data_IF_598285934834
#
_entry.id   IF_598285934834
#
_cell.length_a   1.000
_cell.length_b   1.000
_cell.length_c   1.000
_cell.angle_alpha   90.00
_cell.angle_beta   90.00
_cell.angle_gamma   90.00
#
_symmetry.space_group_name_H-M   'P 1'
#
loop_
_entity.id
_entity.type
_entity.pdbx_description
1 polymer ?
#
# COMPACT_ATOMS: atom_id res chain seq x y z
N UNK A 1 -36.57 -3.41 23.26
CA UNK A 1 -36.25 -4.71 22.56
C UNK A 1 -34.89 -4.61 22.45
N UNK A 2 -34.09 -5.03 23.04
CA UNK A 2 -32.31 -4.69 22.46
C UNK A 2 -32.25 -5.82 21.94
N UNK A 3 -30.51 -5.36 21.18
CA UNK A 3 -30.03 -6.51 20.12
C UNK A 3 -29.27 -5.26 19.31
N UNK A 4 -27.88 -5.29 19.82
CA UNK A 4 -26.41 -5.53 20.40
C UNK A 4 -26.13 -5.18 18.73
N UNK A 5 -25.14 -4.79 18.38
CA UNK A 5 -23.95 -4.90 17.26
C UNK A 5 -22.95 -6.12 17.87
N UNK A 6 -22.39 -6.82 16.73
CA UNK A 6 -21.13 -7.11 17.02
C UNK A 6 -19.52 -6.18 16.76
N UNK A 7 -18.46 -6.67 17.73
CA UNK A 7 -17.79 -5.64 17.54
C UNK A 7 -16.18 -6.87 17.47
N UNK A 8 -16.00 -6.42 16.15
CA UNK A 8 -14.88 -7.70 15.92
C UNK A 8 -13.47 -6.96 16.41
N UNK A 9 -12.67 -6.86 16.96
CA UNK A 9 -11.63 -6.91 17.24
C UNK A 9 -10.25 -7.82 16.54
N UNK A 10 -9.08 -7.51 15.94
CA UNK A 10 -7.92 -8.55 15.19
C UNK A 10 -7.73 -9.22 16.17
N UNK A 11 -7.13 -10.64 16.48
CA UNK A 11 -6.08 -11.53 16.79
C UNK A 11 -4.66 -11.41 16.06
N UNK A 12 -3.72 -11.46 17.09
CA UNK A 12 -2.52 -11.28 17.29
C UNK A 12 -1.97 -12.97 16.84
N UNK A 13 -0.83 -12.95 15.69
CA UNK A 13 0.28 -14.41 15.46
C UNK A 13 0.84 -14.54 17.04
N UNK A 14 1.40 -15.24 16.24
CA UNK A 14 2.53 -15.71 17.19
C UNK A 14 3.73 -16.56 15.78
N UNK A 15 4.90 -16.49 16.03
CA UNK A 15 5.88 -16.63 15.17
C UNK A 15 6.30 -18.37 15.08
N UNK A 16 6.97 -18.59 14.42
CA UNK A 16 8.09 -19.49 14.76
C UNK A 16 9.93 -19.04 14.05
N UNK A 17 10.63 -18.82 14.28
CA UNK A 17 12.09 -19.07 14.13
C UNK A 17 12.21 -20.34 14.43
N UNK A 18 12.87 -21.50 13.80
CA UNK A 18 13.66 -22.28 14.11
C UNK A 18 15.33 -22.34 13.18
N UNK A 19 16.08 -22.23 13.52
CA UNK A 19 17.58 -21.77 12.95
C UNK A 19 18.51 -23.48 13.80
N UNK A 20 19.17 -23.27 12.91
CA UNK A 20 20.66 -24.68 13.48
C UNK A 20 20.21 -25.79 13.02
N UNK A 21 21.49 -26.74 12.49
CA UNK A 21 23.01 -26.56 12.77
C UNK A 21 23.33 -27.62 11.27
N UNK A 22 24.77 -27.31 10.31
CA UNK A 22 25.89 -27.44 10.20
C UNK A 22 26.38 -28.67 11.18
N UNK A 23 27.14 -28.94 9.98
CA UNK A 23 28.52 -29.82 10.13
C UNK A 23 28.89 -30.60 11.09
N UNK A 24 29.52 -31.81 10.35
CA UNK A 24 30.59 -33.44 11.08
C UNK A 24 31.59 -33.04 10.00
N UNK A 25 32.69 -33.17 10.01
CA UNK A 25 34.29 -33.37 10.01
C UNK A 25 34.72 -34.70 10.21
N UNK A 26 35.03 -35.41 9.47
CA UNK A 26 36.28 -36.23 8.81
C UNK A 26 37.46 -36.60 10.46
N UNK A 27 37.85 -37.66 10.62
CA UNK A 27 39.08 -38.20 11.00
C UNK A 27 39.17 -39.57 10.84
N UNK A 28 40.08 -40.53 9.74
CA UNK A 28 41.45 -40.93 9.71
C UNK A 28 41.80 -42.02 10.48
N UNK A 29 42.90 -43.16 10.67
CA UNK A 29 43.36 -43.51 9.15
C UNK A 29 44.43 -45.09 9.86
N UNK A 30 44.57 -45.76 8.65
CA UNK A 30 46.40 -46.59 8.43
C UNK A 30 45.93 -48.23 9.06
N UNK A 31 46.83 -49.19 8.89
CA UNK A 31 47.51 -49.16 7.36
C UNK A 31 47.76 -50.50 6.85
N UNK A 32 48.40 -51.03 6.14
CA UNK A 32 48.98 -52.35 5.32
C UNK A 32 48.64 -52.84 3.83
N UNK A 33 49.41 -53.15 3.15
CA UNK A 33 49.66 -54.14 2.28
C UNK A 33 51.27 -53.57 1.07
N UNK A 34 51.91 -54.14 1.17
CA UNK A 34 53.15 -53.74 0.51
C UNK A 34 52.93 -54.97 -0.91
N UNK A 35 52.64 -54.68 -2.24
CA UNK A 35 53.21 -55.69 -3.36
C UNK A 35 53.28 -54.65 -4.33
N UNK A 36 54.86 -55.27 -4.83
CA UNK A 36 55.66 -54.83 -5.85
C UNK A 36 55.59 -55.60 -7.36
N UNK A 37 55.71 -54.54 -8.12
CA UNK A 37 56.75 -54.88 -9.48
C UNK A 37 55.14 -54.78 -10.70
N UNK A 38 55.43 -54.64 -12.16
CA UNK A 38 56.70 -53.26 -12.70
C UNK A 38 55.69 -52.69 -13.50
N UNK A 39 56.47 -51.53 -14.02
CA UNK A 39 56.08 -50.16 -14.92
C UNK A 39 55.89 -51.12 -16.53
N UNK A 40 54.96 -50.94 -16.95
CA UNK A 40 55.29 -50.58 -18.72
C UNK A 40 55.13 -49.32 -19.27
N UNK A 41 55.01 -49.08 -20.20
CA UNK A 41 56.65 -47.89 -21.46
C UNK A 41 55.57 -46.56 -20.55
N UNK A 42 56.20 -45.08 -20.55
CA UNK A 42 55.99 -44.32 -20.86
C UNK A 42 55.33 -43.58 -22.17
N UNK A 43 53.93 -43.74 -22.01
CA UNK A 43 53.15 -42.98 -23.31
C UNK A 43 52.64 -41.83 -22.81
N UNK A 44 53.69 -40.53 -23.12
CA UNK A 44 53.34 -39.64 -22.80
C UNK A 44 52.03 -39.21 -24.68
N UNK A 45 50.95 -38.74 -24.13
CA UNK A 45 50.37 -37.79 -24.98
C UNK A 45 50.44 -36.16 -24.77
N UNK A 46 51.68 -35.65 -25.54
CA UNK A 46 51.40 -34.20 -25.67
C UNK A 46 50.00 -34.39 -26.67
N UNK A 47 49.22 -33.25 -25.29
CA UNK A 47 49.44 -31.60 -26.06
C UNK A 47 49.27 -31.05 -24.89
N UNK A 48 50.05 -29.77 -25.47
CA UNK A 48 49.86 -28.17 -25.14
C UNK A 48 48.61 -27.90 -25.02
N UNK A 49 48.50 -27.27 -23.65
CA UNK A 49 47.60 -26.10 -23.70
C UNK A 49 46.25 -25.73 -24.47
N UNK A 50 45.32 -26.79 -24.97
CA UNK A 50 44.52 -26.21 -25.65
C UNK A 50 43.82 -25.35 -24.50
N UNK A 51 43.80 -23.60 -25.03
CA UNK A 51 42.68 -23.27 -24.76
C UNK A 51 41.33 -23.33 -25.65
N UNK A 52 40.85 -24.43 -24.93
CA UNK A 52 39.86 -24.78 -26.06
C UNK A 52 38.89 -24.03 -26.27
N UNK A 53 38.67 -23.00 -27.51
CA UNK A 53 37.66 -22.50 -27.69
C UNK A 53 36.32 -22.81 -27.58
N UNK A 54 35.29 -22.42 -26.77
CA UNK A 54 34.13 -22.91 -26.78
C UNK A 54 33.30 -23.01 -28.25
N UNK A 55 33.53 -24.14 -28.12
CA UNK A 55 32.48 -24.42 -29.61
C UNK A 55 31.32 -23.66 -30.28
N UNK A 56 30.67 -23.34 -31.35
CA UNK A 56 30.04 -22.81 -31.93
C UNK A 56 28.39 -23.15 -30.90
N UNK A 57 28.48 -24.73 -30.51
CA UNK A 57 27.43 -24.71 -29.96
C UNK A 57 27.02 -24.50 -28.34
N UNK A 58 28.63 -24.62 -27.68
CA UNK A 58 28.43 -24.06 -26.22
C UNK A 58 28.47 -22.56 -26.08
N UNK A 59 28.85 -21.71 -27.24
CA UNK A 59 28.56 -20.12 -27.33
C UNK A 59 26.91 -20.03 -27.43
N UNK A 60 26.36 -20.68 -28.36
CA UNK A 60 25.07 -20.81 -28.71
C UNK A 60 24.11 -21.07 -27.46
N UNK A 61 24.31 -22.29 -26.77
CA UNK A 61 24.39 -22.99 -25.39
C UNK A 61 24.19 -21.30 -24.24
N UNK A 62 24.91 -20.70 -24.13
CA UNK A 62 25.47 -19.92 -23.31
C UNK A 62 24.56 -18.51 -23.19
N UNK A 63 24.22 -18.36 -24.79
CA UNK A 63 23.33 -17.08 -25.17
C UNK A 63 22.22 -17.30 -24.92
N UNK A 64 21.83 -18.62 -25.07
CA UNK A 64 20.27 -19.45 -24.34
C UNK A 64 20.01 -19.18 -23.13
N UNK A 65 20.69 -19.66 -22.53
CA UNK A 65 21.16 -19.53 -20.78
C UNK A 65 20.61 -17.46 -20.36
N UNK A 66 21.42 -17.02 -20.92
CA UNK A 66 21.89 -15.54 -21.06
C UNK A 66 20.13 -14.92 -21.18
N UNK A 67 19.90 -15.11 -22.13
CA UNK A 67 18.45 -14.70 -22.65
C UNK A 67 17.30 -14.96 -21.70
N UNK A 68 17.62 -16.69 -21.44
CA UNK A 68 16.60 -17.12 -20.34
C UNK A 68 16.36 -16.40 -18.60
N UNK A 69 17.75 -16.04 -18.48
CA UNK A 69 17.84 -15.20 -17.30
C UNK A 69 17.21 -13.85 -17.14
N UNK A 70 17.19 -13.44 -18.50
CA UNK A 70 16.52 -11.91 -19.16
C UNK A 70 15.19 -12.12 -18.83
N UNK A 71 14.58 -13.19 -19.29
CA UNK A 71 13.10 -13.41 -19.79
C UNK A 71 12.90 -13.48 -17.97
N UNK A 72 13.05 -14.23 -16.96
CA UNK A 72 13.09 -14.20 -15.59
C UNK A 72 12.72 -13.02 -15.20
N UNK A 73 14.08 -12.33 -15.49
CA UNK A 73 14.11 -10.80 -14.79
C UNK A 73 12.77 -9.37 -15.20
N UNK A 74 12.71 -9.95 -16.59
CA UNK A 74 11.61 -9.45 -16.98
C UNK A 74 10.04 -10.30 -16.21
N UNK A 75 9.97 -11.20 -16.59
CA UNK A 75 8.48 -11.60 -16.15
C UNK A 75 8.36 -11.56 -14.27
N UNK A 76 9.65 -11.30 -13.74
CA UNK A 76 9.83 -10.76 -12.20
C UNK A 76 8.69 -9.19 -12.29
N UNK A 77 9.82 -8.44 -12.91
CA UNK A 77 9.20 -6.71 -12.97
C UNK A 77 7.98 -6.69 -13.33
N UNK A 78 7.58 -7.38 -14.66
CA UNK A 78 5.55 -7.59 -14.91
C UNK A 78 5.45 -7.90 -14.25
N UNK A 79 5.59 -8.47 -13.20
CA UNK A 79 4.85 -8.92 -11.75
C UNK A 79 4.53 -8.09 -10.60
N UNK A 80 5.85 -7.61 -10.27
CA UNK A 80 5.68 -6.64 -9.74
C UNK A 80 4.57 -5.11 -10.00
N UNK A 81 5.37 -4.72 -10.96
CA UNK A 81 4.23 -4.12 -11.72
C UNK A 81 2.77 -3.96 -11.78
N UNK A 82 2.48 -4.92 -11.90
CA UNK A 82 1.36 -6.04 -12.16
C UNK A 82 0.86 -5.30 -10.49
N UNK A 83 1.22 -5.88 -9.64
CA UNK A 83 0.88 -5.86 -8.23
C UNK A 83 0.73 -3.95 -7.70
N UNK A 84 1.76 -3.25 -7.96
CA UNK A 84 2.22 -1.99 -7.76
C UNK A 84 0.61 -1.44 -8.99
N UNK A 85 0.26 -1.54 -9.98
CA UNK A 85 -1.14 -1.34 -10.66
C UNK A 85 -2.48 -1.36 -10.21
N UNK A 86 -2.36 -2.60 -9.07
CA UNK A 86 -3.37 -3.51 -8.79
C UNK A 86 -3.32 -2.32 -7.40
N UNK A 87 -2.60 -2.18 -6.47
CA UNK A 87 -2.64 -1.14 -5.18
C UNK A 87 -2.92 0.63 -5.71
N UNK A 88 -2.42 0.88 -6.55
CA UNK A 88 -3.36 1.95 -7.24
C UNK A 88 -4.39 2.40 -7.48
N UNK A 89 -4.86 1.39 -8.32
CA UNK A 89 -6.57 1.27 -8.44
C UNK A 89 -6.75 1.02 -7.32
N UNK A 90 -6.85 0.50 -6.11
CA UNK A 90 -7.42 0.39 -4.73
C UNK A 90 -7.15 2.00 -4.09
N UNK A 91 -6.31 2.71 -4.39
CA UNK A 91 -5.68 4.24 -3.41
C UNK A 91 -6.65 5.33 -4.56
N UNK A 92 -6.60 4.82 -5.41
CA UNK A 92 -7.38 5.89 -6.64
C UNK A 92 -9.12 5.46 -5.84
N UNK A 93 -9.76 4.58 -5.81
CA UNK A 93 -10.92 4.15 -5.23
C UNK A 93 -11.45 4.95 -3.81
N UNK A 94 -10.40 4.42 -2.85
CA UNK A 94 -10.04 5.26 -1.77
C UNK A 94 -10.32 6.83 -1.67
N UNK A 95 -9.65 7.18 -2.71
CA UNK A 95 -9.95 8.89 -2.77
C UNK A 95 -11.34 9.07 -3.80
N UNK A 96 -11.26 8.86 -4.39
CA UNK A 96 -13.06 8.97 -4.88
C UNK A 96 -14.08 9.24 -3.86
N UNK A 97 -13.67 7.53 -3.24
CA UNK A 97 -14.84 7.97 -2.14
C UNK A 97 -14.61 8.93 -0.89
N UNK A 98 -13.20 8.96 -0.52
CA UNK A 98 -13.38 10.49 0.09
C UNK A 98 -13.95 11.64 -0.62
N UNK A 99 -13.47 11.75 -1.90
CA UNK A 99 -14.13 13.25 -2.59
C UNK A 99 -15.54 13.61 -2.15
N UNK A 100 -16.21 12.06 -2.84
CA UNK A 100 -17.73 12.26 -2.81
C UNK A 100 -18.46 12.00 -1.38
N UNK A 101 -17.26 11.62 -0.47
CA UNK A 101 -18.09 12.18 0.94
C UNK A 101 -17.32 13.34 1.53
N UNK A 102 -16.69 14.38 0.81
CA UNK A 102 -16.21 15.50 1.10
C UNK A 102 -17.44 16.79 0.42
N UNK A 103 -17.66 16.04 -0.87
CA UNK A 103 -19.11 16.73 -1.65
C UNK A 103 -20.51 17.27 -0.89
N UNK A 104 -20.79 15.70 -0.44
CA UNK A 104 -22.01 15.46 0.43
C UNK A 104 -21.79 16.44 1.97
N UNK A 105 -20.59 16.43 2.03
CA UNK A 105 -20.29 17.27 3.71
C UNK A 105 -20.83 18.94 3.36
N UNK A 106 -20.34 19.08 1.95
CA UNK A 106 -20.19 20.89 1.78
C UNK A 106 -21.48 21.10 1.53
N UNK A 107 -22.43 20.10 0.41
CA UNK A 107 -23.59 20.48 0.46
C UNK A 107 -24.54 20.68 1.65
N UNK A 108 -24.19 19.37 2.72
CA UNK A 108 -25.01 19.74 3.82
C UNK A 108 -24.53 20.96 4.20
N UNK A 109 -23.76 21.48 4.63
CA UNK A 109 -23.09 22.94 4.85
C UNK A 109 -23.79 24.38 3.94
N UNK A 110 -23.62 23.83 3.02
CA UNK A 110 -24.28 24.98 2.47
C UNK A 110 -25.58 25.28 2.41
N UNK A 111 -26.51 24.22 2.68
CA UNK A 111 -28.05 23.97 3.17
C UNK A 111 -28.11 24.55 4.41
N UNK A 112 -27.29 24.80 5.51
CA UNK A 112 -27.45 24.69 6.89
C UNK A 112 -27.28 26.24 7.11
N UNK A 113 -26.03 26.92 5.94
CA UNK A 113 -25.38 28.12 5.84
C UNK A 113 -27.22 28.99 5.31
N UNK A 114 -27.61 27.92 4.14
CA UNK A 114 -28.92 28.85 3.72
C UNK A 114 -30.32 28.95 4.36
N UNK A 115 -30.31 28.26 5.53
CA UNK A 115 -31.30 28.09 6.50
C UNK A 115 -30.69 29.22 7.65
N UNK A 116 -29.55 29.51 8.05
CA UNK A 116 -29.40 30.23 8.79
C UNK A 116 -29.86 31.61 8.29
N UNK A 117 -29.06 32.10 6.93
CA UNK A 117 -29.34 33.19 6.37
C UNK A 117 -30.92 33.25 6.23
N UNK A 118 -31.95 32.80 6.05
CA UNK A 118 -33.34 32.82 6.51
C UNK A 118 -33.54 33.67 7.19
N UNK A 119 -33.28 32.65 8.60
CA UNK A 119 -33.43 32.99 9.75
C UNK A 119 -33.14 34.32 10.15
N UNK A 120 -31.91 34.71 9.90
CA UNK A 120 -31.48 36.22 10.03
C UNK A 120 -31.91 37.22 9.48
N UNK A 121 -32.74 37.08 8.11
CA UNK A 121 -33.45 37.54 7.76
C UNK A 121 -34.77 37.99 8.20
N UNK A 122 -35.37 36.86 8.58
CA UNK A 122 -36.68 36.89 9.31
C UNK A 122 -36.42 37.91 10.84
N UNK A 123 -35.40 37.22 11.90
CA UNK A 123 -34.93 38.35 12.56
C UNK A 123 -34.78 39.63 12.75
N UNK A 124 -34.22 40.21 11.68
CA UNK A 124 -34.27 41.58 10.85
C UNK A 124 -35.70 42.23 11.08
N UNK A 125 -36.35 40.93 10.27
CA UNK A 125 -37.55 41.63 9.61
C UNK A 125 -38.66 42.05 10.78
N UNK A 126 -38.41 40.80 11.97
CA UNK A 126 -39.21 40.89 13.39
C UNK A 126 -38.81 41.69 14.09
N UNK A 127 -37.50 42.41 14.16
CA UNK A 127 -36.86 43.24 14.92
C UNK A 127 -37.64 44.45 14.45
N UNK A 128 -37.28 45.12 12.98
CA UNK A 128 -37.88 46.26 12.49
C UNK A 128 -39.56 46.10 13.08
N UNK A 129 -39.99 45.40 12.67
CA UNK A 129 -41.76 45.10 13.51
C UNK A 129 -41.95 45.54 14.98
N UNK A 130 -40.84 45.08 15.53
CA UNK A 130 -40.96 45.26 17.02
C UNK A 130 -40.64 46.64 17.68
N UNK A 131 -39.49 47.14 16.92
CA UNK A 131 -39.30 48.88 17.14
C UNK A 131 -40.64 49.61 16.21
N UNK A 132 -40.90 49.36 15.47
CA UNK A 132 -42.61 50.33 14.74
C UNK A 132 -43.66 49.77 15.69
N UNK A 133 -43.61 48.64 16.48
CA UNK A 133 -44.58 48.62 17.66
C UNK A 133 -44.20 49.14 19.11
N UNK A 134 -43.20 49.35 19.02
CA UNK A 134 -43.03 49.86 20.57
C UNK A 134 -42.94 51.57 20.28
N UNK A 135 -42.51 52.15 19.04
CA UNK A 135 -42.38 53.57 19.02
C UNK A 135 -44.41 53.87 18.71
N UNK A 136 -45.22 53.13 18.30
CA UNK A 136 -46.21 53.19 18.10
C UNK A 136 -47.31 53.16 19.28
N UNK A 137 -46.99 52.39 20.42
CA UNK A 137 -47.45 51.93 21.64
C UNK A 137 -46.75 53.65 22.36
N UNK A 138 -45.46 54.12 22.50
CA UNK A 138 -45.12 55.26 23.08
C UNK A 138 -45.84 56.15 22.84
N UNK A 139 -46.27 56.78 21.13
CA UNK A 139 -47.03 57.57 20.61
C UNK A 139 -48.41 57.39 21.31
N UNK A 140 -48.76 56.47 21.38
CA UNK A 140 -50.12 56.37 21.91
C UNK A 140 -50.71 56.63 23.71
N UNK A 141 -49.09 56.30 24.54
CA UNK A 141 -49.39 56.42 25.62
C UNK A 141 -49.22 58.51 25.82
N UNK A 142 -47.87 58.44 25.12
CA UNK A 142 -48.11 60.34 25.04
C UNK A 142 -49.15 61.13 24.89
N UNK A 143 -50.12 60.59 23.77
CA UNK A 143 -51.67 60.68 22.88
C UNK A 143 -52.62 60.60 24.60
N UNK A 144 -52.29 59.23 25.37
CA UNK A 144 -53.69 58.68 26.24
C UNK A 144 -53.10 59.70 27.77
N UNK A 145 -51.98 60.74 27.46
CA UNK A 145 -51.69 61.10 28.63
C UNK A 145 -52.19 62.93 28.77
N UNK A 146 -52.36 63.15 27.24
CA UNK A 146 -52.72 64.71 27.40
C UNK A 146 -51.42 65.63 26.61
N UNK A 147 -49.66 64.69 27.16
CA UNK A 147 -48.86 65.22 26.80
C UNK A 147 -48.67 65.82 25.31
N UNK A 148 -48.73 66.93 25.49
CA UNK A 148 -48.38 67.94 23.62
C UNK A 148 -46.89 67.37 22.67
#
# INVERSE_FOLDING_TARGET
>A
MSGSKPNHKPACKPAQQLLFSEALHQKRPTPMTTESHPSPPSTQPLTKSDKQQPTTMERILHKITAVGRRIEGIDASISSLTLETKSMRLDIAGFQARVTGLEHRMGSLEMQMATSQDRDQDLFYLKKKLTDLEDGSRRDNIRLLGIP
#
